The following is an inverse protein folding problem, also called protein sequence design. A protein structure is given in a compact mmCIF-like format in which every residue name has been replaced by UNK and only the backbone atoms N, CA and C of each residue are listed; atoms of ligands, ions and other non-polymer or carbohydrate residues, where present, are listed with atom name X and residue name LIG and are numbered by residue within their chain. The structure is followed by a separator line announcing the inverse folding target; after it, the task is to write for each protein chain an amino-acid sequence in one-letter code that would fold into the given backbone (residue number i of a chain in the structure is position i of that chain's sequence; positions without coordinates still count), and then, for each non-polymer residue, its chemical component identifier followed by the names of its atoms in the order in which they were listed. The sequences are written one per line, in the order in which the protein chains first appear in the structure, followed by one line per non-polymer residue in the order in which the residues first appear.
data_IF_556237076203
#
_entry.id   IF_556237076203
#
_cell.length_a   1.000
_cell.length_b   1.000
_cell.length_c   1.000
_cell.angle_alpha   90.00
_cell.angle_beta   90.00
_cell.angle_gamma   90.00
#
_symmetry.space_group_name_H-M   'P 1'
#
loop_
_entity.id
_entity.type
_entity.pdbx_description
1 polymer ?
#
# COMPACT_ATOMS: atom_id res chain seq x y z
N UNK A 1 16.05 -3.58 64.47
CA UNK A 1 14.90 -3.33 64.12
C UNK A 1 14.53 -1.98 63.61
N UNK A 2 14.88 -1.35 62.77
CA UNK A 2 15.68 0.34 61.79
C UNK A 2 14.63 0.79 61.16
N UNK A 3 13.34 1.31 61.23
CA UNK A 3 12.05 1.31 60.02
C UNK A 3 12.99 3.04 59.50
N UNK A 4 12.97 2.66 58.06
CA UNK A 4 13.31 4.21 57.19
C UNK A 4 11.81 4.40 56.83
N UNK A 5 11.87 5.48 56.82
CA UNK A 5 10.37 6.86 56.40
C UNK A 5 11.10 7.20 55.68
N UNK A 6 9.96 6.66 54.41
CA UNK A 6 9.79 7.18 52.93
C UNK A 6 9.44 9.28 53.00
N UNK A 7 10.07 9.51 52.25
CA UNK A 7 9.57 10.96 52.37
C UNK A 7 8.09 11.24 51.40
N UNK A 8 7.79 11.87 51.24
CA UNK A 8 5.91 12.18 50.32
C UNK A 8 6.17 13.22 49.77
N UNK A 9 6.44 13.05 48.60
CA UNK A 9 6.59 13.97 47.30
C UNK A 9 5.20 14.68 47.36
N UNK A 10 5.09 15.99 47.77
CA UNK A 10 4.26 17.02 47.43
C UNK A 10 3.81 16.84 46.04
N UNK A 11 2.93 16.98 45.18
CA UNK A 11 2.75 16.67 43.96
C UNK A 11 1.98 18.43 43.72
N UNK A 12 2.88 19.18 43.87
CA UNK A 12 2.58 20.79 43.20
C UNK A 12 1.65 20.54 41.59
N UNK A 13 0.12 21.53 42.45
CA UNK A 13 -0.70 21.34 41.05
C UNK A 13 -0.03 22.50 40.31
N UNK A 14 0.05 22.37 38.86
CA UNK A 14 0.02 23.82 38.11
C UNK A 14 -0.93 24.64 37.85
N UNK A 15 -0.10 25.97 38.34
CA UNK A 15 -0.85 26.85 38.62
C UNK A 15 -1.64 27.22 37.23
N UNK A 16 -2.49 27.94 36.99
CA UNK A 16 -3.36 28.31 35.60
C UNK A 16 -3.03 29.56 35.18
N UNK A 17 -2.46 29.25 34.18
CA UNK A 17 -1.34 30.36 33.37
C UNK A 17 -2.82 31.40 32.85
N UNK A 18 -3.40 32.39 33.87
CA UNK A 18 -4.47 33.39 33.51
C UNK A 18 -4.12 33.68 32.06
N UNK A 19 -4.16 34.15 31.07
CA UNK A 19 -4.74 35.03 29.99
C UNK A 19 -4.30 35.16 28.66
N UNK A 20 -4.59 33.78 28.24
CA UNK A 20 -4.21 33.16 26.28
C UNK A 20 -5.73 33.34 26.49
N UNK A 21 -6.48 34.51 25.42
CA UNK A 21 -7.79 34.53 24.52
C UNK A 21 -7.72 33.05 24.16
N UNK A 22 -8.75 32.56 23.97
CA UNK A 22 -9.11 31.17 22.86
C UNK A 22 -9.27 32.24 21.58
N UNK A 23 -8.13 31.51 20.26
CA UNK A 23 -8.78 32.33 19.45
C UNK A 23 -9.80 32.17 18.84
N UNK A 24 -10.82 33.08 18.24
CA UNK A 24 -11.68 32.90 17.91
C UNK A 24 -12.16 31.56 16.87
N UNK A 25 -13.50 31.29 17.15
CA UNK A 25 -13.44 29.59 16.27
C UNK A 25 -12.94 29.27 14.26
N UNK A 26 -13.34 31.07 14.24
CA UNK A 26 -12.71 31.18 13.18
C UNK A 26 -11.42 30.79 12.47
N UNK A 27 -10.48 31.55 13.56
CA UNK A 27 -9.34 31.28 13.19
C UNK A 27 -8.94 29.63 13.31
N UNK A 28 -9.48 28.91 14.47
CA UNK A 28 -9.35 26.96 14.57
C UNK A 28 -9.58 26.35 13.32
N UNK A 29 -10.90 27.03 12.87
CA UNK A 29 -11.73 26.49 11.53
C UNK A 29 -10.10 26.59 10.31
N UNK A 30 -9.89 28.03 10.19
CA UNK A 30 -8.86 28.36 8.96
C UNK A 30 -8.02 27.39 9.52
N UNK A 31 -6.87 27.08 10.46
CA UNK A 31 -5.88 26.32 11.45
C UNK A 31 -6.31 24.99 10.58
N UNK A 32 -7.39 24.43 11.04
CA UNK A 32 -7.72 23.11 10.47
C UNK A 32 -7.76 22.76 9.22
N UNK A 33 -8.61 23.66 8.70
CA UNK A 33 -8.59 23.80 7.21
C UNK A 33 -6.95 23.89 6.54
N UNK A 34 -6.34 24.92 6.83
CA UNK A 34 -5.30 24.66 6.44
C UNK A 34 -4.06 23.33 6.98
N UNK A 35 -4.11 23.20 8.26
CA UNK A 35 -3.58 21.63 8.28
C UNK A 35 -4.19 20.49 7.71
N UNK A 36 -5.37 20.68 7.62
CA UNK A 36 -5.87 19.13 6.50
C UNK A 36 -5.28 19.57 4.93
N UNK A 37 -5.33 20.71 4.20
CA UNK A 37 -5.00 21.07 3.29
C UNK A 37 -3.31 20.60 3.03
N UNK A 38 -2.69 21.19 4.20
CA UNK A 38 -1.09 20.77 3.85
C UNK A 38 -0.62 19.27 4.25
N UNK A 39 -1.63 18.40 5.16
CA UNK A 39 -1.95 16.99 4.84
C UNK A 39 -1.79 16.65 3.63
N UNK A 40 -3.24 16.96 2.87
CA UNK A 40 -3.64 16.64 1.28
C UNK A 40 -2.35 16.91 0.09
N UNK A 41 -1.35 17.67 1.00
CA UNK A 41 0.25 18.13 0.60
C UNK A 41 1.27 16.73 0.33
N UNK A 42 0.29 15.56 0.71
CA UNK A 42 1.17 14.12 0.19
C UNK A 42 1.31 14.34 -1.20
N UNK A 43 2.23 14.97 -1.94
CA UNK A 43 2.87 15.08 -3.12
C UNK A 43 1.86 14.54 -4.34
N UNK A 44 1.14 15.39 -4.96
CA UNK A 44 0.67 14.84 -6.18
C UNK A 44 1.68 14.52 -7.45
N UNK A 45 1.45 13.36 -6.56
CA UNK A 45 2.55 12.39 -7.66
C UNK A 45 1.96 10.95 -8.50
N UNK A 46 2.62 10.75 -9.29
CA UNK A 46 2.08 9.68 -10.02
C UNK A 46 2.14 8.87 -9.33
N UNK A 47 1.42 7.68 -9.45
CA UNK A 47 1.70 6.03 -8.25
C UNK A 47 1.19 5.26 -9.44
N UNK A 48 2.92 4.23 -8.76
CA UNK A 48 2.90 3.24 -9.80
C UNK A 48 2.51 2.01 -8.81
N UNK A 49 1.76 0.93 -9.20
CA UNK A 49 0.89 -0.19 -8.30
C UNK A 49 1.18 -1.58 -8.95
N UNK A 50 0.97 -2.37 -8.14
CA UNK A 50 1.20 -3.89 -8.33
C UNK A 50 -0.05 -4.31 -8.45
N UNK A 51 -0.52 -4.96 -9.29
CA UNK A 51 -1.43 -5.85 -8.91
C UNK A 51 -1.47 -7.59 -9.35
N UNK A 52 -1.09 -8.26 -8.38
CA UNK A 52 -0.46 -9.90 -8.20
C UNK A 52 -1.87 -10.40 -7.60
N UNK A 53 -1.69 -12.04 -8.78
CA UNK A 53 -2.78 -12.71 -7.81
C UNK A 53 -1.76 -13.93 -7.68
N UNK A 54 -1.64 -13.96 -6.58
CA UNK A 54 -1.26 -15.27 -6.21
C UNK A 54 -1.72 -16.45 -5.22
N UNK A 55 -1.15 -17.50 -5.57
CA UNK A 55 -1.93 -18.74 -4.63
C UNK A 55 -0.91 -18.58 -3.13
N UNK A 56 -1.20 -19.57 -2.28
CA UNK A 56 -0.68 -19.51 -0.76
C UNK A 56 0.08 -19.37 -0.78
N UNK A 57 0.93 -20.13 -1.77
CA UNK A 57 2.49 -20.89 -1.72
C UNK A 57 3.18 -19.74 -2.19
N UNK A 58 2.60 -18.47 -2.91
CA UNK A 58 3.43 -17.31 -3.74
C UNK A 58 3.47 -17.93 -5.19
N UNK A 59 2.62 -18.83 -5.46
CA UNK A 59 3.10 -18.79 -7.24
C UNK A 59 1.99 -17.96 -7.95
N UNK A 60 2.34 -17.38 -9.08
CA UNK A 60 1.58 -16.91 -10.35
C UNK A 60 0.44 -17.27 -10.32
N UNK A 61 -0.59 -17.15 -10.19
CA UNK A 61 -1.77 -17.55 -11.27
C UNK A 61 -1.96 -17.32 -12.68
N UNK A 62 -1.45 -18.52 -13.48
CA UNK A 62 -1.86 -18.37 -15.00
C UNK A 62 -3.12 -19.08 -15.11
N UNK A 63 -4.18 -18.57 -15.93
CA UNK A 63 -5.29 -19.08 -16.05
C UNK A 63 -5.67 -20.54 -16.86
N UNK A 64 -4.18 -20.66 -17.13
CA UNK A 64 -4.11 -22.07 -17.72
C UNK A 64 -3.98 -23.41 -16.74
N UNK A 65 -3.37 -23.14 -15.46
CA UNK A 65 -3.59 -24.56 -14.31
C UNK A 65 -4.47 -24.64 -13.68
N UNK A 66 -5.89 -24.29 -13.42
CA UNK A 66 -6.21 -24.20 -13.01
C UNK A 66 -7.60 -24.01 -12.67
N UNK A 67 -9.06 -25.32 -12.96
CA UNK A 67 -10.05 -25.29 -13.09
C UNK A 67 -10.54 -24.23 -11.72
N UNK A 68 -9.78 -24.38 -10.65
CA UNK A 68 -10.50 -24.00 -9.22
C UNK A 68 -10.37 -21.82 -9.46
N UNK A 69 -9.20 -21.52 -10.34
CA UNK A 69 -9.22 -20.38 -10.50
C UNK A 69 -10.40 -19.72 -11.12
N UNK A 70 -10.84 -20.45 -12.46
CA UNK A 70 -12.39 -19.86 -12.76
C UNK A 70 -13.50 -20.20 -12.07
N UNK A 71 -13.80 -20.90 -11.35
CA UNK A 71 -14.36 -20.80 -10.30
C UNK A 71 -14.67 -19.55 -9.11
N UNK A 72 -13.28 -19.43 -8.93
CA UNK A 72 -13.21 -18.15 -8.02
C UNK A 72 -14.15 -17.04 -7.99
N UNK A 73 -13.90 -16.52 -9.44
CA UNK A 73 -14.70 -15.23 -10.11
C UNK A 73 -14.21 -14.28 -9.62
N UNK A 74 -12.75 -14.02 -9.63
CA UNK A 74 -12.22 -12.74 -9.01
C UNK A 74 -13.18 -11.47 -9.57
N UNK A 75 -13.95 -11.66 -10.75
CA UNK A 75 -14.51 -10.00 -10.74
C UNK A 75 -15.49 -9.84 -9.70
N UNK A 76 -16.24 -10.53 -9.13
CA UNK A 76 -17.00 -10.52 -7.76
C UNK A 76 -15.78 -10.06 -6.58
N UNK A 77 -14.80 -9.77 -6.87
CA UNK A 77 -13.81 -9.62 -6.23
C UNK A 77 -13.03 -8.10 -6.46
N UNK A 78 -13.55 -7.37 -7.38
CA UNK A 78 -13.59 -6.10 -7.61
C UNK A 78 -12.03 -6.04 -8.20
N UNK A 79 -11.70 -6.87 -8.95
CA UNK A 79 -10.52 -6.54 -9.64
C UNK A 79 -10.74 -6.07 -10.79
N UNK A 80 -11.66 -6.12 -11.63
CA UNK A 80 -11.87 -5.01 -12.58
C UNK A 80 -12.03 -3.43 -12.35
N UNK A 81 -12.59 -3.32 -11.12
CA UNK A 81 -12.36 -1.65 -10.84
C UNK A 81 -11.45 -1.15 -10.58
N UNK A 82 -9.98 -1.96 -10.17
CA UNK A 82 -8.95 -1.73 -9.78
C UNK A 82 -8.26 -1.48 -11.47
N UNK A 83 -8.62 -2.15 -12.03
CA UNK A 83 -7.71 -2.30 -13.70
C UNK A 83 -8.60 -1.02 -14.48
N UNK A 84 -9.52 -0.76 -14.28
CA UNK A 84 -10.71 0.71 -14.75
C UNK A 84 -10.16 1.76 -14.41
N UNK A 85 -9.52 1.66 -12.57
CA UNK A 85 -9.18 2.82 -11.91
C UNK A 85 -7.67 3.53 -12.55
N UNK A 86 -7.06 2.18 -13.39
CA UNK A 86 -5.98 2.89 -13.55
C UNK A 86 -5.85 3.44 -15.43
N UNK A 87 -5.43 4.37 -15.22
CA UNK A 87 -5.28 5.28 -16.85
C UNK A 87 -4.12 4.81 -17.61
N UNK A 88 -3.20 4.32 -17.12
CA UNK A 88 -1.86 3.42 -17.52
C UNK A 88 -1.58 1.73 -17.53
N UNK A 89 -2.15 0.97 -18.65
CA UNK A 89 -1.40 -0.06 -18.00
C UNK A 89 -0.03 -0.32 -18.66
N UNK A 90 0.73 -0.55 -17.12
CA UNK A 90 2.38 -1.01 -17.62
C UNK A 90 3.07 -2.55 -18.54
N UNK A 91 3.71 -2.21 -19.55
CA UNK A 91 4.04 -3.39 -20.46
C UNK A 91 5.68 -3.46 -20.22
N UNK A 92 6.47 -4.27 -20.52
CA UNK A 92 8.20 -4.32 -20.38
C UNK A 92 8.53 -3.56 -21.58
N UNK A 93 7.62 -2.69 -22.43
CA UNK A 93 7.87 -1.86 -23.61
C UNK A 93 8.29 -0.40 -22.91
N UNK A 94 7.90 -0.28 -21.65
CA UNK A 94 8.27 1.00 -20.91
C UNK A 94 9.62 0.71 -20.31
N UNK A 95 10.64 1.66 -20.24
CA UNK A 95 12.06 1.65 -19.76
C UNK A 95 11.40 2.08 -18.14
N UNK A 96 12.08 1.57 -16.89
CA UNK A 96 11.64 1.77 -15.48
C UNK A 96 11.98 3.05 -15.07
N UNK A 97 13.17 3.55 -16.08
CA UNK A 97 13.85 5.25 -15.89
C UNK A 97 12.69 6.25 -16.01
N UNK A 98 11.79 5.72 -17.01
CA UNK A 98 10.74 6.64 -17.64
C UNK A 98 9.81 6.65 -17.00
N UNK A 99 9.57 5.51 -16.20
CA UNK A 99 8.14 5.57 -15.27
C UNK A 99 8.66 6.13 -14.17
N UNK A 100 9.66 6.33 -13.11
CA UNK A 100 10.51 6.73 -12.58
C UNK A 100 10.37 8.80 -12.61
N UNK A 101 10.60 8.85 -14.00
CA UNK A 101 10.23 9.90 -14.42
C UNK A 101 9.01 10.69 -14.35
N UNK A 102 8.16 9.79 -15.30
CA UNK A 102 6.62 10.40 -15.35
C UNK A 102 6.01 10.59 -13.78
N UNK A 103 6.10 9.12 -13.21
CA UNK A 103 6.00 8.97 -11.52
C UNK A 103 6.22 10.48 -10.64
N UNK A 104 7.52 11.24 -10.92
CA UNK A 104 7.71 12.23 -10.46
C UNK A 104 7.00 13.88 -11.10
N UNK A 105 6.97 13.57 -12.39
CA UNK A 105 6.14 15.20 -12.88
C UNK A 105 5.02 14.88 -13.37
N UNK A 106 4.14 13.83 -13.06
CA UNK A 106 2.52 13.62 -13.12
C UNK A 106 1.38 13.37 -11.95
N UNK A 107 0.83 14.56 -11.78
CA UNK A 107 -0.30 14.77 -10.75
C UNK A 107 -1.49 13.60 -10.53
N UNK A 108 -1.73 13.14 -9.47
CA UNK A 108 -2.55 11.51 -9.72
C UNK A 108 -2.87 10.88 -10.73
N UNK A 109 -2.32 10.56 -11.42
CA UNK A 109 -1.80 9.68 -12.54
C UNK A 109 -1.73 8.02 -11.89
N UNK A 110 -2.59 6.98 -11.98
CA UNK A 110 -2.30 5.34 -11.63
C UNK A 110 -1.78 4.80 -12.85
N UNK A 111 -0.67 4.37 -12.67
CA UNK A 111 0.11 3.45 -13.72
C UNK A 111 -0.06 1.78 -12.87
N UNK A 112 -0.66 0.87 -13.72
CA UNK A 112 -1.14 -0.47 -13.15
C UNK A 112 -0.09 -1.74 -13.72
N UNK A 113 0.78 -1.92 -12.86
CA UNK A 113 1.85 -3.28 -13.60
C UNK A 113 0.74 -4.83 -12.99
N UNK A 114 0.35 -5.20 -14.22
CA UNK A 114 -0.64 -6.55 -13.83
C UNK A 114 0.68 -7.79 -14.00
N UNK A 115 0.50 -8.53 -12.78
CA UNK A 115 1.40 -9.84 -13.23
C UNK A 115 0.97 -11.00 -13.69
N UNK A 116 1.86 -10.88 -14.49
CA UNK A 116 2.01 -12.21 -15.76
C UNK A 116 2.81 -13.14 -15.25
N UNK A 117 2.62 -14.31 -15.60
CA UNK A 117 4.68 -15.32 -16.26
C UNK A 117 5.60 -14.30 -17.18
N UNK A 118 4.85 -13.52 -18.34
CA UNK A 118 5.61 -13.25 -18.82
C UNK A 118 6.18 -11.35 -18.55
N UNK A 119 5.86 -10.99 -17.92
CA UNK A 119 5.63 -9.57 -16.99
C UNK A 119 6.86 -10.07 -15.79
N UNK A 120 6.66 -11.39 -15.14
CA UNK A 120 7.41 -11.19 -13.58
C UNK A 120 8.73 -10.83 -13.92
N UNK A 121 9.29 -10.99 -14.30
CA UNK A 121 10.77 -10.09 -14.44
C UNK A 121 10.64 -8.67 -14.22
N UNK A 122 10.35 -8.47 -15.56
CA UNK A 122 10.12 -6.93 -15.23
C UNK A 122 9.53 -6.20 -13.92
N UNK A 123 8.66 -6.78 -13.51
CA UNK A 123 7.71 -5.88 -12.83
C UNK A 123 9.27 -6.45 -11.22
N UNK A 124 9.29 -7.67 -11.55
CA UNK A 124 10.61 -7.28 -10.11
C UNK A 124 11.62 -6.54 -10.23
N UNK A 125 12.07 -6.32 -11.82
CA UNK A 125 12.63 -4.93 -11.73
C UNK A 125 12.01 -3.88 -10.64
N UNK A 126 11.18 -2.94 -11.73
CA UNK A 126 10.36 -2.09 -10.94
C UNK A 126 10.47 -2.03 -9.10
N UNK A 127 10.09 -3.31 -8.50
CA UNK A 127 10.32 -3.41 -7.22
C UNK A 127 12.01 -3.49 -6.77
N UNK A 128 12.78 -3.99 -7.47
CA UNK A 128 14.35 -3.66 -7.42
C UNK A 128 15.00 -1.97 -7.20
N UNK A 129 14.11 -1.37 -8.53
CA UNK A 129 14.24 0.45 -8.29
C UNK A 129 13.76 0.76 -7.77
N UNK A 130 12.43 0.17 -7.09
CA UNK A 130 11.89 0.95 -5.62
C UNK A 130 11.02 2.38 -6.13
N UNK A 131 10.41 1.94 -7.53
CA UNK A 131 9.71 2.89 -8.27
C UNK A 131 8.05 2.37 -8.14
N UNK A 132 7.58 1.19 -7.39
CA UNK A 132 6.27 0.98 -6.80
C UNK A 132 6.03 1.32 -5.40
N UNK A 133 5.32 2.45 -5.32
CA UNK A 133 4.37 3.04 -4.56
C UNK A 133 3.45 2.07 -3.62
N UNK A 134 2.45 1.21 -4.78
CA UNK A 134 1.37 0.56 -3.79
C UNK A 134 1.49 -1.57 -4.71
N UNK A 135 1.45 -2.42 -3.49
CA UNK A 135 1.40 -3.29 -3.76
C UNK A 135 -0.43 -3.89 -3.82
N UNK A 136 -0.96 -4.11 -4.45
CA UNK A 136 -2.34 -4.84 -4.65
C UNK A 136 -1.97 -6.33 -4.47
N UNK A 137 -2.40 -7.02 -3.47
CA UNK A 137 -2.36 -8.51 -3.68
C UNK A 137 -3.74 -9.11 -3.30
N UNK A 138 -3.83 -10.22 -4.29
CA UNK A 138 -5.18 -11.15 -4.27
C UNK A 138 -4.53 -12.60 -4.04
N UNK A 139 -4.36 -13.07 -2.43
CA UNK A 139 -4.03 -13.98 -2.27
C UNK A 139 -5.71 -15.19 -2.28
N UNK A 140 -4.86 -16.31 -3.10
CA UNK A 140 -6.45 -17.72 -3.53
C UNK A 140 -6.33 -18.73 -2.66
N UNK A 141 -7.56 -19.28 -2.13
CA UNK A 141 -7.46 -20.10 -0.82
C UNK A 141 -6.89 -21.70 -1.46
N UNK A 142 -5.71 -21.47 -2.07
CA UNK A 142 -5.18 -23.04 -2.70
C UNK A 142 -3.80 -22.62 -2.67
N UNK A 143 -3.07 -24.06 -2.71
CA UNK A 143 -1.61 -24.25 -2.88
C UNK A 143 -1.73 -24.84 -4.46
N UNK A 144 -1.01 -24.01 -5.43
CA UNK A 144 -0.31 -24.55 -6.04
C UNK A 144 0.50 -25.66 -6.57
N UNK A 145 1.33 -25.77 -5.61
CA UNK A 145 2.41 -27.32 -5.22
C UNK A 145 3.66 -26.65 -6.85
N UNK A 146 3.40 -26.59 -7.91
CA UNK A 146 4.10 -26.25 -9.01
C UNK A 146 4.13 -24.65 -9.28
N UNK A 147 5.13 -23.98 -10.25
CA UNK A 147 5.02 -22.97 -10.64
C UNK A 147 5.76 -21.89 -10.72
N UNK A 148 5.38 -21.03 -11.12
CA UNK A 148 6.25 -19.53 -10.72
C UNK A 148 6.63 -18.67 -10.02
N UNK A 149 7.06 -18.70 -8.92
CA UNK A 149 6.63 -17.16 -8.04
C UNK A 149 6.88 -16.23 -8.40
N UNK A 150 6.10 -15.24 -7.74
CA UNK A 150 6.17 -13.66 -8.35
C UNK A 150 7.36 -13.52 -7.75
N UNK A 151 7.61 -13.25 -6.34
CA UNK A 151 9.00 -12.82 -5.69
C UNK A 151 10.03 -13.69 -5.74
N UNK A 152 11.09 -12.91 -6.36
CA UNK A 152 12.05 -13.72 -6.70
C UNK A 152 13.09 -13.29 -5.69
N UNK A 153 14.56 -14.01 -5.60
CA UNK A 153 15.66 -13.84 -5.10
C UNK A 153 15.95 -12.76 -5.46
N UNK A 154 17.14 -12.13 -4.03
CA UNK A 154 17.45 -10.72 -4.96
C UNK A 154 16.37 -9.52 -5.10
N UNK A 155 15.76 -9.51 -4.32
CA UNK A 155 14.77 -8.06 -3.80
C UNK A 155 15.26 -7.24 -3.07
N UNK A 156 15.41 -5.87 -2.57
CA UNK A 156 15.70 -5.54 -2.34
C UNK A 156 14.84 -5.39 -0.56
N UNK A 157 15.34 -5.46 0.42
CA UNK A 157 14.13 -5.28 1.77
C UNK A 157 14.13 -4.40 2.33
N UNK A 158 12.83 -4.21 1.81
CA UNK A 158 11.71 -3.26 2.07
C UNK A 158 10.53 -3.27 3.22
N UNK A 159 10.16 -2.45 4.20
CA UNK A 159 8.83 -2.59 5.08
C UNK A 159 7.94 -1.91 3.92
N UNK A 160 6.31 -2.77 4.07
CA UNK A 160 5.34 -2.34 3.22
C UNK A 160 4.75 -2.12 4.45
N UNK A 161 3.77 -1.21 4.53
CA UNK A 161 2.42 -1.12 5.56
C UNK A 161 1.31 -1.52 4.79
N UNK A 162 0.66 -2.63 5.58
CA UNK A 162 -0.63 -2.84 4.64
C UNK A 162 -1.50 -1.94 5.66
N UNK A 163 -2.40 -1.36 4.04
CA UNK A 163 -3.59 -0.15 4.73
C UNK A 163 -4.96 -0.65 3.98
N UNK A 164 -4.94 -1.87 3.89
CA UNK A 164 -5.96 -2.01 3.16
C UNK A 164 -6.25 -4.06 3.22
N UNK A 165 -7.20 -5.00 4.07
CA UNK A 165 -7.58 -6.21 3.82
C UNK A 165 -8.82 -6.36 3.77
N UNK A 166 -9.32 -6.94 2.62
CA UNK A 166 -10.50 -7.50 2.31
C UNK A 166 -10.35 -9.21 2.03
N UNK A 167 -11.67 -9.57 3.12
CA UNK A 167 -11.69 -11.15 3.01
C UNK A 167 -13.29 -11.37 2.10
N UNK A 168 -13.07 -11.94 1.25
CA UNK A 168 -14.27 -12.48 -0.19
C UNK A 168 -15.02 -14.05 0.49
N UNK A 169 -15.98 -13.76 0.36
CA UNK A 169 -17.18 -15.27 0.68
C UNK A 169 -16.69 -16.68 -0.19
N UNK A 170 -15.69 -16.56 -1.30
CA UNK A 170 -15.09 -17.37 -1.98
C UNK A 170 -13.69 -17.57 -1.28
N UNK A 171 -13.25 -17.13 -0.71
CA UNK A 171 -12.00 -17.58 0.57
C UNK A 171 -10.80 -16.83 -0.19
N UNK A 172 -10.84 -15.83 -1.46
CA UNK A 172 -9.63 -15.00 -1.84
C UNK A 172 -9.58 -13.56 -0.69
N UNK A 173 -8.60 -13.74 -0.68
CA UNK A 173 -8.14 -12.48 0.63
C UNK A 173 -7.04 -11.22 -0.48
N UNK A 174 -8.30 -9.96 -0.39
CA UNK A 174 -7.09 -8.43 -1.40
C UNK A 174 -6.09 -8.02 0.06
N UNK A 175 -5.23 -7.92 -0.11
CA UNK A 175 -4.40 -7.18 0.52
C UNK A 175 -3.53 -5.89 -0.11
N UNK A 176 -4.07 -4.86 0.51
CA UNK A 176 -3.24 -3.28 0.42
C UNK A 176 -1.86 -3.12 0.74
N UNK A 177 -0.95 -3.12 0.51
CA UNK A 177 0.29 -2.78 0.86
C UNK A 177 1.00 -1.25 0.02
N UNK A 178 1.42 -0.38 0.98
CA UNK A 178 2.28 0.63 0.50
C UNK A 178 3.56 0.58 1.09
N UNK A 179 4.29 1.28 0.28
CA UNK A 179 5.59 1.73 0.42
C UNK A 179 6.19 2.67 1.93
N UNK A 180 6.50 2.22 2.38
CA UNK A 180 7.26 3.15 3.69
C UNK A 180 8.56 4.04 2.98
N UNK A 181 8.27 4.67 2.56
CA UNK A 181 9.15 6.13 2.42
C UNK A 181 9.97 6.55 3.10
#
# INVERSE_FOLDING_TARGET
MIAYAMPTHSVHSPIPVKGIPEPPLVIAWIARYFFALAQRKETLMGKVQILAVLTMDGCQSSELYCKAYKELRLEDCGINEIRENALYHITPDYSISMLDEWRKSTTDICYLAEVTPEKADYINGLLRMRVVDEIILYTLPFIAGTGKRFFQSALPQEQWTLTSQKVYRNGVVRHIYKACV
#
